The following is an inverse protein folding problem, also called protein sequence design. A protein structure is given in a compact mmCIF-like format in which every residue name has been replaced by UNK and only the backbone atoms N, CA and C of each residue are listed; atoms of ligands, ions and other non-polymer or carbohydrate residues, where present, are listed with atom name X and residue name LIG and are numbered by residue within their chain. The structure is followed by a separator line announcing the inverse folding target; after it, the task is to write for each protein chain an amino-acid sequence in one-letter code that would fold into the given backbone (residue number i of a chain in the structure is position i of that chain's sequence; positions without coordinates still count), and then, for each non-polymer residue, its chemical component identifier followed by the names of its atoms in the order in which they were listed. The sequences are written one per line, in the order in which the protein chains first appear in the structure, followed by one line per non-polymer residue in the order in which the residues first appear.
data_IF_362022284235
#
_entry.id   IF_362022284235
#
_cell.length_a   1.000
_cell.length_b   1.000
_cell.length_c   1.000
_cell.angle_alpha   90.00
_cell.angle_beta   90.00
_cell.angle_gamma   90.00
#
_symmetry.space_group_name_H-M   'P 1'
#
loop_
_entity.id
_entity.type
_entity.pdbx_description
1 polymer ?
#
# COMPACT_ATOMS: atom_id res chain seq x y z
N UNK A 1 18.48 -4.19 22.67
CA UNK A 1 18.69 -3.59 21.30
C UNK A 1 19.79 -2.49 21.60
N UNK A 2 21.23 -2.58 20.67
CA UNK A 2 21.75 -1.83 20.31
C UNK A 2 21.33 -0.82 19.16
N UNK A 3 22.03 0.65 19.01
CA UNK A 3 20.93 1.46 17.83
C UNK A 3 21.28 1.44 16.86
N UNK A 4 22.10 0.41 16.11
CA UNK A 4 22.75 -0.01 14.79
C UNK A 4 21.61 -1.04 14.69
N UNK A 5 21.68 -1.89 15.07
CA UNK A 5 20.21 -2.92 14.88
C UNK A 5 18.87 -2.23 14.84
N UNK A 6 18.71 -1.23 15.34
CA UNK A 6 17.67 -0.20 15.15
C UNK A 6 17.55 0.15 13.61
N UNK A 7 18.84 1.02 13.24
CA UNK A 7 18.53 1.60 11.94
C UNK A 7 18.51 0.49 10.67
N UNK A 8 18.97 -0.89 11.31
CA UNK A 8 18.89 -1.87 10.17
C UNK A 8 17.32 -2.42 9.80
N UNK A 9 16.61 -2.49 11.17
CA UNK A 9 15.31 -2.72 11.01
C UNK A 9 14.67 -1.70 9.96
N UNK A 10 14.70 -0.28 10.36
CA UNK A 10 14.43 0.46 9.77
C UNK A 10 14.08 0.53 8.11
N UNK A 11 15.68 0.26 8.10
CA UNK A 11 15.60 -0.04 6.23
C UNK A 11 15.41 -1.15 5.76
N UNK A 12 15.14 -2.38 6.44
CA UNK A 12 14.85 -3.43 5.91
C UNK A 12 13.51 -3.22 6.06
N UNK A 13 12.55 -2.48 6.58
CA UNK A 13 10.93 -1.99 6.40
C UNK A 13 10.84 -1.34 5.38
N UNK A 14 11.29 -0.35 4.75
CA UNK A 14 11.83 0.48 3.38
C UNK A 14 11.81 -0.57 2.13
N UNK A 15 12.65 -1.69 2.18
CA UNK A 15 12.09 -2.62 1.54
C UNK A 15 11.10 -3.58 1.28
N UNK A 16 10.12 -3.94 1.76
CA UNK A 16 9.29 -4.39 2.03
C UNK A 16 8.17 -4.03 0.82
N UNK A 17 7.91 -5.13 0.26
CA UNK A 17 6.79 -4.71 -0.23
C UNK A 17 5.51 -4.17 0.27
N UNK A 18 4.57 -3.11 -0.53
CA UNK A 18 3.41 -3.49 -0.29
C UNK A 18 2.40 -3.33 -1.70
N UNK A 19 1.48 -3.32 -1.51
CA UNK A 19 0.19 -3.68 -2.23
C UNK A 19 0.17 -1.87 -2.76
N UNK A 20 0.23 -1.67 -3.97
CA UNK A 20 -0.62 -0.74 -4.70
C UNK A 20 -1.62 -0.68 -6.13
N UNK A 21 -2.84 -0.34 -5.43
CA UNK A 21 -4.30 -0.60 -6.63
C UNK A 21 -4.35 0.50 -7.15
N UNK A 22 -4.69 0.41 -8.28
CA UNK A 22 -5.46 1.08 -9.15
C UNK A 22 -6.89 0.75 -9.66
N UNK A 23 -8.16 1.80 -9.49
CA UNK A 23 -9.42 0.86 -9.62
C UNK A 23 -9.32 1.41 -11.31
N UNK A 24 -9.73 0.43 -11.66
CA UNK A 24 -9.99 0.15 -13.59
C UNK A 24 -11.55 1.14 -13.38
N UNK A 25 -12.76 1.39 -12.71
CA UNK A 25 -13.61 2.16 -12.60
C UNK A 25 -13.71 3.38 -12.64
N UNK A 26 -12.84 4.28 -11.42
CA UNK A 26 -12.60 5.54 -11.04
C UNK A 26 -10.75 6.05 -11.36
N UNK A 27 -9.97 5.38 -11.82
CA UNK A 27 -8.75 5.80 -11.74
C UNK A 27 -8.03 6.47 -10.48
N UNK A 28 -8.59 5.89 -8.99
CA UNK A 28 -8.10 5.73 -8.03
C UNK A 28 -6.76 4.97 -7.77
N UNK A 29 -5.53 5.77 -7.52
CA UNK A 29 -4.65 4.86 -7.48
C UNK A 29 -4.22 5.22 -5.82
N UNK A 30 -4.11 4.19 -4.92
CA UNK A 30 -3.89 4.31 -4.07
C UNK A 30 -3.31 2.75 -3.25
N UNK A 31 -2.44 2.81 -1.75
CA UNK A 31 -2.19 2.03 -0.91
C UNK A 31 -2.85 1.40 -0.03
N UNK A 32 -3.91 0.73 -0.04
CA UNK A 32 -4.72 0.00 1.01
C UNK A 32 -4.14 -0.23 2.52
N UNK A 33 -4.21 -0.51 3.44
CA UNK A 33 -4.20 -1.20 4.64
C UNK A 33 -4.42 -2.56 4.27
N UNK A 34 -3.84 -3.66 4.12
CA UNK A 34 -3.75 -5.08 4.36
C UNK A 34 -5.23 -5.62 5.17
N UNK A 35 -5.46 -4.94 6.28
CA UNK A 35 -6.60 -5.32 7.83
C UNK A 35 -7.22 -4.64 6.97
N UNK A 36 -7.59 -3.79 6.07
CA UNK A 36 -8.81 -3.10 5.49
C UNK A 36 -9.70 -4.71 4.84
N UNK A 37 -8.81 -5.61 4.28
CA UNK A 37 -9.23 -6.83 2.97
C UNK A 37 -10.03 -7.76 4.08
N UNK A 38 -9.24 -7.68 5.60
CA UNK A 38 -10.08 -8.87 6.32
C UNK A 38 -11.26 -8.32 6.78
N UNK A 39 -12.39 -7.90 6.76
CA UNK A 39 -13.53 -7.05 7.00
C UNK A 39 -14.65 -7.07 5.79
N UNK A 40 -13.83 -7.52 4.52
CA UNK A 40 -14.63 -7.54 3.96
C UNK A 40 -15.00 -6.23 2.65
N UNK A 41 -14.83 -5.25 3.49
CA UNK A 41 -14.57 -4.01 2.92
C UNK A 41 -13.27 -3.67 1.65
N UNK A 42 -13.44 -4.21 0.76
CA UNK A 42 -12.51 -4.58 -0.56
C UNK A 42 -13.34 -3.55 -1.61
N UNK A 43 -13.78 -3.17 -1.43
CA UNK A 43 -14.23 -1.73 -2.53
C UNK A 43 -13.60 -0.53 -2.93
N UNK A 44 -13.75 0.16 -3.95
CA UNK A 44 -13.22 1.31 -4.09
C UNK A 44 -13.12 1.91 -3.04
N UNK A 45 -12.74 3.01 -2.27
CA UNK A 45 -13.18 4.03 -1.30
C UNK A 45 -13.15 5.59 -2.13
N UNK A 46 -13.33 5.47 -3.47
CA UNK A 46 -13.87 6.60 -4.43
C UNK A 46 -15.31 6.20 -4.33
N UNK A 47 -15.30 5.32 -5.47
CA UNK A 47 -16.92 4.77 -6.03
C UNK A 47 -17.52 3.62 -5.66
N UNK A 48 -17.13 2.19 -5.09
CA UNK A 48 -17.39 1.26 -4.32
C UNK A 48 -17.37 0.30 -5.64
N UNK A 49 -16.41 0.57 -6.52
CA UNK A 49 -15.99 -0.89 -7.40
C UNK A 49 -15.32 -1.40 -7.09
N UNK A 50 -15.22 -3.01 -7.62
CA UNK A 50 -14.60 -4.20 -7.18
C UNK A 50 -13.08 -4.75 -8.25
N UNK A 51 -13.09 -3.60 -9.49
CA UNK A 51 -12.53 -4.05 -10.45
C UNK A 51 -10.69 -3.21 -9.98
N UNK A 52 -9.80 -4.19 -10.24
CA UNK A 52 -8.58 -3.54 -9.83
C UNK A 52 -7.15 -3.94 -10.97
N UNK A 53 -6.00 -3.11 -10.71
CA UNK A 53 -4.88 -3.69 -11.10
C UNK A 53 -3.74 -3.68 -10.14
N UNK A 54 -3.34 -4.53 -9.74
CA UNK A 54 -2.62 -4.56 -7.81
C UNK A 54 -0.77 -5.07 -8.78
N UNK A 55 -0.09 -3.90 -7.97
CA UNK A 55 1.28 -4.17 -8.24
C UNK A 55 1.56 -3.75 -6.54
N UNK A 56 3.05 -4.60 -6.27
CA UNK A 56 3.66 -4.98 -5.67
C UNK A 56 4.87 -4.01 -5.67
N UNK A 57 4.89 -2.85 -4.92
CA UNK A 57 6.07 -1.86 -4.96
C UNK A 57 6.72 -1.87 -3.51
N UNK A 58 7.92 -1.47 -3.42
CA UNK A 58 8.89 -1.09 -1.97
C UNK A 58 8.04 0.34 -1.19
N UNK A 59 7.92 0.04 -0.08
CA UNK A 59 7.19 0.55 0.80
C UNK A 59 7.96 2.30 0.90
N UNK A 60 9.07 2.39 0.91
CA UNK A 60 9.81 3.71 0.50
C UNK A 60 9.14 4.47 -1.13
N UNK A 61 8.44 3.32 -1.76
CA UNK A 61 7.91 4.36 -3.07
C UNK A 61 6.37 4.77 -2.93
N UNK A 62 5.64 4.83 -1.80
CA UNK A 62 4.33 5.17 -1.36
C UNK A 62 4.13 6.70 -0.89
N UNK A 63 5.50 7.12 -1.07
CA UNK A 63 5.47 8.81 -0.66
C UNK A 63 5.17 9.58 -1.51
N UNK A 64 4.81 9.32 -2.63
CA UNK A 64 5.27 10.54 -3.99
C UNK A 64 3.58 10.82 -4.90
N UNK A 65 2.60 10.11 -4.02
CA UNK A 65 1.32 9.97 -5.19
C UNK A 65 -0.41 10.22 -3.67
N UNK A 66 -0.18 11.74 -3.46
CA UNK A 66 -1.20 11.88 -2.78
C UNK A 66 -1.15 13.35 -3.01
N UNK A 67 -1.74 13.66 -4.24
CA UNK A 67 -2.24 14.99 -4.61
C UNK A 67 -3.72 14.49 -5.68
#
# INVERSE_FOLDING_TARGET
MTAERRSDVARLGELLPVVKLACTACQLVYTPDPANFETGNTGCPRCGGWTWIAELVPSAEVGGGQR
#
